data_IF_836118509993
#
_entry.id   IF_836118509993
#
_cell.length_a   1.000
_cell.length_b   1.000
_cell.length_c   1.000
_cell.angle_alpha   90.00
_cell.angle_beta   90.00
_cell.angle_gamma   90.00
#
_symmetry.space_group_name_H-M   'P 1'
#
loop_
_entity.id
_entity.type
_entity.pdbx_description
1 polymer ?
#
# COMPACT_ATOMS: atom_id res chain seq x y z
N UNK A 1 -20.50 0.66 -22.53
CA UNK A 1 -20.02 2.24 -22.30
C UNK A 1 -18.70 1.44 -21.37
N UNK A 2 -17.69 2.39 -21.81
CA UNK A 2 -16.25 2.82 -21.86
C UNK A 2 -15.96 2.70 -20.10
N UNK A 3 -15.37 2.45 -19.53
CA UNK A 3 -14.86 2.42 -18.24
C UNK A 3 -13.48 3.16 -17.96
N UNK A 4 -13.04 3.98 -17.33
CA UNK A 4 -11.32 3.98 -16.43
C UNK A 4 -11.33 3.45 -15.25
N UNK A 5 -10.36 2.80 -15.31
CA UNK A 5 -9.69 2.07 -13.99
C UNK A 5 -8.55 3.07 -13.56
N UNK A 6 -7.95 3.28 -12.75
CA UNK A 6 -6.38 3.39 -12.00
C UNK A 6 -6.09 3.31 -11.13
N UNK A 7 -4.85 2.67 -11.12
CA UNK A 7 -3.71 2.20 -10.05
C UNK A 7 -2.81 3.36 -9.50
N UNK A 8 -2.51 3.55 -8.68
CA UNK A 8 -1.40 4.64 -7.97
C UNK A 8 -0.64 3.37 -7.21
N UNK A 9 0.72 3.67 -7.17
CA UNK A 9 1.93 3.06 -6.50
C UNK A 9 2.58 4.09 -5.72
N UNK A 10 2.95 4.63 -4.35
CA UNK A 10 3.25 5.21 -3.58
C UNK A 10 4.39 4.89 -2.68
N UNK A 11 5.13 5.42 -1.96
CA UNK A 11 6.49 5.27 -0.98
C UNK A 11 5.61 6.01 -0.05
N UNK A 12 5.41 4.57 1.25
CA UNK A 12 5.11 4.99 2.39
C UNK A 12 6.53 5.00 3.71
N UNK A 13 6.71 6.13 4.19
CA UNK A 13 7.67 6.38 5.47
C UNK A 13 7.31 6.89 6.39
N UNK A 14 7.97 6.26 7.91
CA UNK A 14 7.79 6.54 8.99
C UNK A 14 9.22 6.46 9.72
N UNK A 15 9.14 7.94 10.15
CA UNK A 15 10.83 8.25 10.69
C UNK A 15 12.21 8.57 9.69
N UNK A 16 11.75 8.37 8.79
CA UNK A 16 12.74 8.82 7.44
C UNK A 16 13.46 7.40 6.59
N UNK A 17 12.59 6.29 7.23
CA UNK A 17 12.58 4.96 6.38
C UNK A 17 11.36 4.26 6.08
N UNK A 18 11.15 3.46 4.66
CA UNK A 18 9.88 2.55 4.26
C UNK A 18 9.34 2.20 5.33
N UNK A 19 8.15 2.40 5.35
CA UNK A 19 7.30 1.91 6.32
C UNK A 19 7.40 0.28 6.31
N UNK A 20 7.23 -0.47 7.94
CA UNK A 20 7.92 -1.67 8.02
C UNK A 20 6.49 -2.29 8.44
N UNK A 21 5.87 -3.43 8.38
CA UNK A 21 5.26 -4.31 8.01
C UNK A 21 3.97 -4.00 9.66
N UNK A 22 4.63 -4.16 10.86
CA UNK A 22 4.19 -4.27 11.71
C UNK A 22 3.31 -2.41 11.84
N UNK A 23 4.28 -1.67 11.93
CA UNK A 23 3.81 -0.17 10.89
C UNK A 23 2.24 -0.04 10.97
N UNK A 24 2.23 -0.77 9.31
CA UNK A 24 0.92 -0.74 8.69
C UNK A 24 -0.31 -1.35 9.22
N UNK A 25 0.07 -3.04 9.82
CA UNK A 25 -1.06 -3.71 10.89
C UNK A 25 -1.60 -2.73 11.63
N UNK A 26 -0.61 -1.73 12.42
CA UNK A 26 -1.47 -1.16 13.17
C UNK A 26 -1.92 0.07 12.73
N UNK A 27 -1.73 0.49 11.64
CA UNK A 27 -1.98 1.68 10.77
C UNK A 27 -3.78 1.39 10.00
N UNK A 28 -3.78 -0.27 10.24
CA UNK A 28 -5.48 -0.44 9.49
C UNK A 28 -5.62 -0.73 10.92
N UNK A 29 -5.41 -1.62 12.18
CA UNK A 29 -6.10 -1.64 12.87
C UNK A 29 -6.83 -0.51 13.88
N UNK A 30 -5.63 0.85 14.15
CA UNK A 30 -6.03 1.57 14.53
C UNK A 30 -6.88 2.85 13.66
N UNK A 31 -6.62 2.82 12.60
CA UNK A 31 -7.16 4.22 11.93
C UNK A 31 -7.67 4.05 10.57
N UNK A 32 -6.96 2.72 9.52
CA UNK A 32 -7.55 2.63 8.59
C UNK A 32 -8.92 2.06 7.90
N UNK A 33 -9.39 1.29 9.06
CA UNK A 33 -10.95 -0.06 9.08
C UNK A 33 -11.31 1.60 8.99
N UNK A 34 -11.72 2.48 9.32
CA UNK A 34 -12.66 3.75 9.30
C UNK A 34 -12.56 4.50 8.01
N UNK A 35 -12.17 3.85 7.00
CA UNK A 35 -12.43 4.27 5.38
C UNK A 35 -13.43 2.98 4.96
N UNK A 36 -13.41 2.02 5.70
CA UNK A 36 -14.33 1.15 5.14
C UNK A 36 -14.26 -0.07 5.55
N UNK A 37 -14.39 -1.54 4.79
CA UNK A 37 -14.18 -2.98 5.02
C UNK A 37 -12.54 -3.22 4.52
N UNK A 38 -12.28 -4.10 5.96
CA UNK A 38 -10.94 -4.18 6.45
C UNK A 38 -10.74 -5.47 5.18
N UNK A 39 -9.97 -5.48 4.12
CA UNK A 39 -9.28 -6.34 3.18
C UNK A 39 -8.27 -7.22 4.24
N UNK A 40 -8.61 -9.01 4.06
CA UNK A 40 -7.63 -9.90 4.94
C UNK A 40 -7.13 -10.74 4.00
N UNK A 41 -5.69 -11.20 4.37
CA UNK A 41 -5.24 -12.58 3.79
C UNK A 41 -6.31 -13.91 4.16
N UNK A 42 -6.60 -14.51 2.78
CA UNK A 42 -7.30 -15.38 3.62
C UNK A 42 -6.99 -16.70 4.27
N UNK A 43 -5.98 -16.66 4.46
CA UNK A 43 -4.70 -18.05 4.60
C UNK A 43 -4.25 -17.54 5.96
N UNK A 44 -3.71 -16.28 6.15
CA UNK A 44 -3.40 -15.86 7.07
C UNK A 44 -3.66 -14.82 7.95
N UNK A 45 -5.14 -14.52 7.45
CA UNK A 45 -5.87 -13.13 8.77
C UNK A 45 -4.94 -12.13 8.55
N UNK A 46 -4.12 -11.67 8.05
CA UNK A 46 -2.96 -10.66 7.96
C UNK A 46 -3.98 -9.30 7.64
N UNK A 47 -4.09 -8.29 7.47
CA UNK A 47 -4.37 -6.91 6.96
C UNK A 47 -3.87 -6.30 5.85
N UNK A 48 -4.60 -6.58 4.86
CA UNK A 48 -4.05 -6.83 3.56
C UNK A 48 -4.26 -4.96 2.98
N UNK A 49 -5.03 -4.41 3.24
CA UNK A 49 -5.72 -3.27 3.37
C UNK A 49 -7.33 -3.05 3.52
N UNK A 50 -7.63 -1.75 2.83
CA UNK A 50 -9.13 -1.78 3.41
C UNK A 50 -9.77 -1.16 1.66
N UNK A 51 -11.02 -1.65 1.85
CA UNK A 51 -12.32 -1.44 0.81
C UNK A 51 -12.64 -0.31 1.45
N UNK A 52 -12.81 1.22 0.50
CA UNK A 52 -13.73 2.16 0.72
C UNK A 52 -15.01 2.22 -0.22
N UNK A 53 -15.34 3.20 -0.38
CA UNK A 53 -16.22 3.48 -1.47
C UNK A 53 -15.83 3.82 -2.67
N UNK A 54 -15.07 4.66 -2.82
CA UNK A 54 -14.21 4.70 -4.37
C UNK A 54 -13.32 3.93 -4.53
N UNK A 55 -12.73 3.21 -3.72
CA UNK A 55 -11.69 2.44 -4.38
C UNK A 55 -11.00 1.24 -2.81
N UNK A 56 -9.75 0.45 -3.45
CA UNK A 56 -8.85 0.03 -1.99
C UNK A 56 -7.59 1.14 -1.74
N UNK A 57 -7.66 0.91 -0.58
CA UNK A 57 -6.25 1.34 -0.01
C UNK A 57 -5.66 0.25 0.71
N UNK A 58 -4.20 -0.13 -0.32
CA UNK A 58 -3.80 -1.69 0.02
C UNK A 58 -2.22 -1.49 -0.25
N UNK A 59 -1.42 -2.09 -0.12
CA UNK A 59 -0.45 -2.39 -0.64
C UNK A 59 -0.08 -3.42 -1.60
N UNK A 60 1.05 -2.90 -2.12
CA UNK A 60 1.30 -3.85 -3.83
C UNK A 60 2.40 -5.05 -3.20
N UNK A 61 3.65 -5.25 -3.06
CA UNK A 61 4.05 -5.61 -2.87
C UNK A 61 4.31 -5.72 -0.78
N UNK A 62 4.75 -4.95 -0.31
CA UNK A 62 5.31 -4.73 0.80
C UNK A 62 4.73 -3.18 1.49
N UNK A 63 4.93 -3.62 2.89
CA UNK A 63 4.22 -2.15 3.38
C UNK A 63 4.64 -0.44 2.88
N UNK A 64 5.96 -0.57 2.99
CA UNK A 64 6.35 0.74 2.63
C UNK A 64 6.10 0.93 0.92
N UNK A 65 5.11 0.19 0.01
CA UNK A 65 4.48 0.52 -1.19
C UNK A 65 2.95 0.54 -0.82
N UNK A 66 2.62 1.86 -0.81
CA UNK A 66 0.81 2.09 -0.64
C UNK A 66 0.34 2.05 -2.20
N UNK A 67 -0.80 1.29 -2.01
CA UNK A 67 -1.17 1.15 -3.19
C UNK A 67 -2.37 1.51 -3.54
N UNK A 68 -3.29 2.33 -4.61
CA UNK A 68 -4.49 2.99 -4.45
C UNK A 68 -5.47 2.65 -6.00
N UNK A 69 -6.22 1.71 -5.37
CA UNK A 69 -6.98 0.98 -6.76
C UNK A 69 -8.01 1.32 -6.66
N UNK A 70 -8.74 2.65 -7.75
CA UNK A 70 -9.69 2.91 -8.04
C UNK A 70 -10.76 2.03 -8.60
N UNK A 71 -12.17 2.27 -8.28
CA UNK A 71 -13.51 1.53 -8.89
C UNK A 71 -13.52 2.36 -10.28
N UNK A 72 -13.98 1.25 -11.18
CA UNK A 72 -13.59 1.77 -12.92
C UNK A 72 -15.06 3.23 -12.84
N UNK A 73 -14.78 4.01 -13.12
CA UNK A 73 -15.56 5.28 -13.32
C UNK A 73 -16.12 5.37 -15.12
N UNK A 74 -16.88 6.43 -15.45
CA UNK A 74 -17.47 6.95 -16.66
C UNK A 74 -16.48 8.05 -17.66
N UNK A 75 -15.94 8.90 -16.97
CA UNK A 75 -14.92 9.91 -17.35
C UNK A 75 -13.53 9.67 -16.50
N UNK A 76 -12.78 10.48 -17.18
CA UNK A 76 -11.39 10.48 -16.35
C UNK A 76 -11.33 11.90 -15.25
N UNK A 77 -12.51 12.77 -15.25
CA UNK A 77 -12.41 13.42 -14.00
C UNK A 77 -13.10 13.17 -13.18
N UNK A 78 -13.90 12.52 -13.32
CA UNK A 78 -14.52 11.57 -12.03
C UNK A 78 -14.00 10.81 -11.34
N UNK A 79 -13.21 10.18 -11.96
CA UNK A 79 -12.29 9.19 -11.58
C UNK A 79 -11.16 10.14 -11.00
N UNK A 80 -10.58 11.25 -11.60
CA UNK A 80 -9.33 11.70 -10.61
C UNK A 80 -10.28 12.39 -9.33
N UNK A 81 -11.38 12.96 -9.17
CA UNK A 81 -11.87 13.73 -8.06
C UNK A 81 -12.19 12.49 -7.13
N UNK A 82 -12.69 11.47 -7.53
CA UNK A 82 -12.48 10.22 -6.34
C UNK A 82 -11.33 9.83 -5.88
N UNK A 83 -10.58 9.90 -6.99
CA UNK A 83 -8.86 9.20 -6.24
C UNK A 83 -7.88 10.54 -5.50
N UNK A 84 -8.23 11.95 -5.72
CA UNK A 84 -7.92 12.70 -4.68
C UNK A 84 -8.79 12.87 -3.21
N UNK A 85 -9.92 12.04 -3.00
CA UNK A 85 -10.75 12.40 -2.11
C UNK A 85 -9.86 11.08 -1.57
N UNK A 86 -10.43 10.27 -1.93
CA UNK A 86 -9.62 8.82 -1.48
C UNK A 86 -7.87 9.41 -0.56
N UNK A 87 -7.21 9.89 -1.88
CA UNK A 87 -5.81 9.93 -1.20
C UNK A 87 -6.03 11.13 -0.41
N UNK A 88 -6.69 11.86 -0.11
CA UNK A 88 -6.60 12.66 1.16
C UNK A 88 -7.34 12.56 2.38
N UNK A 89 -8.33 11.38 2.22
CA UNK A 89 -8.51 10.68 3.51
C UNK A 89 -7.61 9.87 4.16
N UNK A 90 -6.93 9.13 3.31
CA UNK A 90 -5.82 8.15 3.58
C UNK A 90 -4.40 9.13 4.42
N UNK A 91 -4.74 10.11 3.29
CA UNK A 91 -3.08 10.67 4.37
C UNK A 91 -3.41 11.56 5.68
N UNK A 92 -4.53 11.98 6.02
CA UNK A 92 -5.21 12.29 7.36
C UNK A 92 -5.15 11.66 8.31
N UNK A 93 -5.58 9.94 7.76
CA UNK A 93 -5.15 8.72 8.85
C UNK A 93 -3.84 8.87 9.25
N UNK A 94 -3.15 8.69 7.53
CA UNK A 94 -1.69 8.47 7.82
C UNK A 94 -0.60 8.97 9.07
N UNK A 95 -1.34 10.80 8.62
CA UNK A 95 -0.28 11.49 9.21
C UNK A 95 -0.69 11.41 10.70
N UNK A 96 -1.81 11.18 11.33
CA UNK A 96 -2.15 11.10 12.53
C UNK A 96 -1.46 9.42 13.31
N UNK A 97 -0.55 8.45 12.30
CA UNK A 97 0.20 7.50 12.87
C UNK A 97 1.90 8.36 12.55
N UNK A 98 2.33 9.19 12.43
CA UNK A 98 3.47 9.34 11.54
C UNK A 98 3.81 8.94 10.45
N UNK A 99 2.90 8.79 9.38
CA UNK A 99 3.18 8.07 8.47
C UNK A 99 3.47 9.48 7.42
N UNK A 100 4.26 9.35 6.10
CA UNK A 100 3.93 9.91 5.63
C UNK A 100 4.43 9.57 3.75
N UNK A 101 3.60 9.81 2.75
CA UNK A 101 3.38 9.44 1.71
C UNK A 101 4.38 10.71 0.98
N UNK A 102 5.63 9.80 0.25
CA UNK A 102 6.52 10.54 -0.67
C UNK A 102 6.58 9.80 -2.01
N UNK A 103 6.34 10.88 -2.95
CA UNK A 103 6.65 10.67 -4.80
C UNK A 103 8.25 9.79 -4.66
N UNK A 104 8.31 8.86 -4.93
CA UNK A 104 9.98 8.39 -5.09
C UNK A 104 9.51 7.92 -6.97
N UNK A 105 11.27 7.98 -7.76
CA UNK A 105 11.28 7.55 -8.74
C UNK A 105 11.65 5.70 -8.79
N UNK A 106 10.90 5.07 -9.76
CA UNK A 106 11.46 3.48 -9.53
C UNK A 106 12.86 3.03 -10.11
N UNK A 107 13.89 3.54 -9.53
CA UNK A 107 15.33 3.70 -10.01
C UNK A 107 16.11 3.47 -8.36
N UNK A 108 15.19 3.11 -7.41
CA UNK A 108 16.33 2.38 -5.95
C UNK A 108 16.93 1.32 -5.94
N UNK A 109 17.78 1.00 -5.28
CA UNK A 109 18.59 -0.26 -5.24
C UNK A 109 17.54 -1.31 -4.52
N UNK A 110 17.40 -2.40 -4.92
CA UNK A 110 16.79 -3.54 -3.56
C UNK A 110 17.29 -3.26 -3.00
N UNK A 111 16.05 -3.56 -1.99
CA UNK A 111 16.95 -3.43 -0.66
C UNK A 111 17.23 -4.75 0.22
N UNK A 112 17.92 -4.79 1.01
CA UNK A 112 18.65 -5.66 1.70
C UNK A 112 17.83 -6.37 2.23
N UNK A 113 18.27 -8.07 2.50
CA UNK A 113 17.50 -9.40 3.03
C UNK A 113 16.90 -8.80 4.26
N UNK A 114 16.99 -8.04 5.50
CA UNK A 114 17.01 -7.84 6.61
C UNK A 114 15.74 -6.59 6.18
N UNK A 115 15.89 -6.02 5.58
CA UNK A 115 14.94 -4.87 4.98
C UNK A 115 13.64 -5.45 4.28
N UNK A 116 13.91 -6.10 3.34
CA UNK A 116 12.59 -6.69 2.67
C UNK A 116 11.96 -7.69 4.10
N UNK A 117 12.72 -8.55 5.03
CA UNK A 117 11.56 -9.05 6.09
C UNK A 117 11.26 -8.02 6.69
N UNK A 118 11.59 -7.37 6.96
CA UNK A 118 10.56 -6.01 8.10
C UNK A 118 9.47 -5.34 7.51
N UNK A 119 9.47 -5.34 6.01
CA UNK A 119 8.66 -4.66 5.35
C UNK A 119 7.29 -5.61 4.67
N UNK A 120 7.69 -6.70 4.38
CA UNK A 120 6.52 -7.94 4.09
C UNK A 120 6.01 -8.56 4.80
N UNK A 121 4.91 -9.31 4.84
CA UNK A 121 4.08 -10.06 6.02
C UNK A 121 4.83 -11.07 5.67
N UNK A 122 5.37 -11.76 7.03
CA UNK A 122 6.28 -12.74 7.25
C UNK A 122 5.55 -13.83 6.64
N UNK A 123 4.13 -14.68 6.59
CA UNK A 123 3.18 -15.54 6.07
C UNK A 123 2.66 -14.96 5.00
N UNK A 124 3.00 -14.14 4.41
CA UNK A 124 1.85 -14.06 3.18
C UNK A 124 2.97 -14.05 1.98
N UNK A 125 2.18 -14.13 0.73
CA UNK A 125 2.53 -14.59 -0.16
C UNK A 125 4.23 -13.95 -0.66
N UNK A 126 4.46 -12.61 -0.54
CA UNK A 126 6.06 -12.04 -0.19
C UNK A 126 6.79 -12.64 0.67
N UNK A 127 6.28 -12.75 1.46
CA UNK A 127 7.22 -13.49 2.95
C UNK A 127 7.48 -15.07 2.25
N UNK A 128 6.87 -15.63 1.39
CA UNK A 128 7.05 -16.91 0.71
C UNK A 128 8.15 -16.69 -0.23
N UNK A 129 7.45 -15.93 -1.39
CA UNK A 129 8.00 -16.17 -2.79
C UNK A 129 9.79 -15.43 -2.63
N UNK A 130 10.60 -14.72 -1.56
CA UNK A 130 11.78 -14.61 -1.31
C UNK A 130 12.59 -15.70 -0.91
N UNK A 131 12.37 -16.64 -0.22
CA UNK A 131 12.76 -18.46 -0.22
C UNK A 131 13.20 -18.80 -1.64
N UNK A 132 12.48 -18.45 -2.97
CA UNK A 132 12.17 -19.40 -3.79
C UNK A 132 12.88 -18.21 -5.33
N UNK A 133 13.16 -17.21 -4.89
CA UNK A 133 13.18 -16.15 -5.98
C UNK A 133 13.39 -15.06 -5.16
N UNK A 134 14.10 -13.96 -5.79
CA UNK A 134 14.57 -13.01 -5.39
C UNK A 134 13.51 -11.72 -5.81
N UNK A 135 12.98 -11.72 -5.44
CA UNK A 135 11.80 -10.81 -5.14
C UNK A 135 12.00 -9.80 -4.94
N UNK A 136 13.03 -9.47 -4.39
CA UNK A 136 13.75 -7.91 -3.54
C UNK A 136 14.21 -7.35 -4.70
N UNK A 137 13.87 -7.63 -6.34
CA UNK A 137 14.02 -7.15 -7.20
C UNK A 137 12.71 -6.14 -7.57
N UNK A 138 11.79 -6.34 -7.34
CA UNK A 138 10.41 -6.48 -7.77
C UNK A 138 10.72 -5.47 -6.96
N UNK A 139 10.89 -5.14 -5.51
CA UNK A 139 10.79 -3.57 -4.36
C UNK A 139 11.42 -2.77 -4.84
N UNK A 140 12.54 -2.61 -6.60
CA UNK A 140 12.93 -1.40 -7.04
C UNK A 140 12.39 0.13 -7.13
N UNK A 141 10.45 -0.57 -7.19
CA UNK A 141 10.11 0.71 -7.19
C UNK A 141 9.77 1.65 -6.43
N UNK A 142 10.25 1.82 -5.00
CA UNK A 142 10.18 2.97 -4.25
C UNK A 142 10.78 2.23 -3.39
N UNK A 143 12.74 3.30 -3.57
CA UNK A 143 13.17 3.64 -2.52
C UNK A 143 13.42 5.75 -2.59
#
# INVERSE_FOLDING_TARGET
MRKVGLELELLQVAGGRPLEWGEWRRLVELKLHRLGEVIRDSYTGEPLGVRAHEGVVGLDSNAGLLELSMEPRRSLDDLLDATEHLYREYLELAAGAGIRVVWTSQLAPPPGAEEYRRRVARRGIYGVLWRRWDHRQLMNSAA
#
